data_IF_351844004286
#
_entry.id   IF_351844004286
#
_cell.length_a   1.000
_cell.length_b   1.000
_cell.length_c   1.000
_cell.angle_alpha   90.00
_cell.angle_beta   90.00
_cell.angle_gamma   90.00
#
_symmetry.space_group_name_H-M   'P 1'
#
loop_
_entity.id
_entity.type
_entity.pdbx_description
1 polymer ?
#
# COMPACT_ATOMS: atom_id res chain seq x y z
N UNK A 1 -29.82 13.07 1.74
CA UNK A 1 -30.62 12.44 0.72
C UNK A 1 -30.02 11.12 0.43
N UNK A 2 -29.80 10.71 0.86
CA UNK A 2 -28.85 9.21 0.79
C UNK A 2 -29.20 7.61 0.90
N UNK A 3 -30.10 7.63 2.29
CA UNK A 3 -30.20 6.59 2.75
C UNK A 3 -31.54 5.81 1.76
N UNK A 4 -31.80 6.40 1.44
CA UNK A 4 -32.77 5.87 0.31
C UNK A 4 -32.01 5.39 -1.22
N UNK A 5 -31.37 5.94 -1.62
CA UNK A 5 -29.67 5.46 -2.65
C UNK A 5 -29.43 4.55 -2.55
N UNK A 6 -29.01 4.64 -1.05
CA UNK A 6 -28.01 3.46 -0.78
C UNK A 6 -28.71 2.10 -0.68
N UNK A 7 -30.07 2.15 -0.21
CA UNK A 7 -30.89 0.75 -0.70
C UNK A 7 -31.12 0.39 -1.63
N UNK A 8 -31.01 1.07 -2.78
CA UNK A 8 -31.07 0.55 -3.97
C UNK A 8 -30.18 0.29 -4.38
N UNK A 9 -29.09 0.98 -4.16
CA UNK A 9 -27.67 0.26 -4.91
C UNK A 9 -26.65 -0.73 -3.80
N UNK A 10 -27.41 -1.24 -3.06
CA UNK A 10 -26.72 -2.15 -1.84
C UNK A 10 -26.82 -3.51 -3.00
N UNK A 11 -25.52 -3.78 -2.35
CA UNK A 11 -25.24 -5.28 -3.69
C UNK A 11 -25.01 -6.62 -2.55
N UNK A 12 -25.48 -7.60 -2.85
CA UNK A 12 -25.46 -8.82 -2.10
C UNK A 12 -23.97 -9.00 -2.03
N UNK A 13 -23.50 -9.89 -0.87
CA UNK A 13 -22.02 -10.33 -0.86
C UNK A 13 -21.38 -11.32 -2.18
N UNK A 14 -22.32 -12.03 -2.77
CA UNK A 14 -22.30 -12.78 -3.96
C UNK A 14 -22.15 -11.45 -5.38
N UNK A 15 -22.49 -10.67 -5.06
CA UNK A 15 -22.58 -9.36 -6.33
C UNK A 15 -21.00 -8.76 -6.33
N UNK A 16 -20.98 -8.89 -5.34
CA UNK A 16 -19.94 -7.98 -4.58
C UNK A 16 -18.26 -9.10 -5.55
N UNK A 17 -18.35 -10.11 -5.22
CA UNK A 17 -17.38 -11.16 -5.30
C UNK A 17 -17.35 -11.31 -7.06
N UNK A 18 -18.36 -11.18 -7.64
CA UNK A 18 -18.96 -11.06 -9.33
C UNK A 18 -18.48 -10.02 -9.80
N UNK A 19 -18.00 -8.79 -9.17
CA UNK A 19 -17.80 -7.33 -9.65
C UNK A 19 -16.44 -7.37 -9.23
N UNK A 20 -15.46 -8.14 -8.60
CA UNK A 20 -14.19 -8.29 -8.34
C UNK A 20 -13.99 -7.81 -9.46
N UNK A 21 -12.61 -6.42 -9.28
CA UNK A 21 -11.60 -6.01 -10.61
C UNK A 21 -10.70 -7.75 -10.56
N UNK A 22 -10.27 -8.07 -11.66
CA UNK A 22 -9.26 -9.36 -11.83
C UNK A 22 -7.92 -7.96 -11.26
N UNK A 23 -6.67 -8.80 -11.05
CA UNK A 23 -5.62 -8.49 -10.57
C UNK A 23 -4.82 -7.61 -11.70
N UNK A 24 -4.92 -7.73 -12.95
CA UNK A 24 -4.22 -7.47 -14.12
C UNK A 24 -5.62 -5.89 -14.45
N UNK A 25 -6.43 -6.03 -14.35
CA UNK A 25 -7.08 -4.11 -14.08
C UNK A 25 -7.05 -3.74 -13.36
N UNK A 26 -7.08 -4.24 -12.12
CA UNK A 26 -6.48 -3.43 -11.05
C UNK A 26 -5.05 -2.95 -10.84
N UNK A 27 -4.40 -3.26 -11.52
CA UNK A 27 -2.67 -2.98 -11.71
C UNK A 27 -2.37 -2.02 -12.06
N UNK A 28 -4.06 -1.40 -13.45
CA UNK A 28 -4.41 -0.48 -14.20
C UNK A 28 -4.87 0.86 -13.97
N UNK A 29 -4.98 0.59 -12.70
CA UNK A 29 -5.40 1.71 -12.21
C UNK A 29 -4.46 2.90 -11.61
N UNK A 30 -4.93 3.90 -11.94
CA UNK A 30 -4.40 5.13 -11.75
C UNK A 30 -4.47 5.09 -10.21
N UNK A 31 -3.21 5.54 -9.56
CA UNK A 31 -2.39 6.03 -8.16
C UNK A 31 -2.85 7.30 -7.43
N UNK A 32 -3.19 7.65 -6.58
CA UNK A 32 -2.83 8.93 -5.91
C UNK A 32 -0.99 8.94 -5.76
N UNK A 33 -0.92 10.52 -5.84
CA UNK A 33 0.35 10.95 -5.66
C UNK A 33 0.66 10.95 -3.84
N UNK A 34 0.88 9.57 -3.68
CA UNK A 34 1.50 9.10 -2.16
C UNK A 34 2.17 7.84 -2.33
N UNK A 35 3.53 8.56 -1.60
CA UNK A 35 4.97 7.47 -1.13
C UNK A 35 4.90 6.61 0.33
N UNK A 36 4.52 5.96 0.81
CA UNK A 36 4.77 5.38 2.09
C UNK A 36 6.47 4.67 2.33
N UNK A 37 6.70 5.55 3.66
CA UNK A 37 8.23 4.49 3.85
C UNK A 37 7.47 3.87 5.35
N UNK A 38 8.01 2.73 5.15
CA UNK A 38 8.22 2.06 6.96
C UNK A 38 9.88 1.90 6.89
N UNK A 39 9.67 2.89 8.13
CA UNK A 39 10.97 2.64 8.54
C UNK A 39 11.04 1.76 10.07
N UNK A 40 12.15 0.60 10.09
CA UNK A 40 11.87 -0.79 11.18
C UNK A 40 10.73 -1.35 11.42
N UNK A 41 10.34 -1.73 10.72
CA UNK A 41 9.24 -2.32 10.55
C UNK A 41 9.88 -4.04 10.88
N UNK A 42 9.27 -4.90 11.65
CA UNK A 42 9.65 -6.20 12.24
C UNK A 42 8.64 -7.32 12.08
N UNK A 43 7.59 -6.94 11.97
CA UNK A 43 6.47 -7.93 12.45
C UNK A 43 5.59 -7.90 10.99
N UNK A 44 5.18 -9.04 10.26
CA UNK A 44 4.82 -9.21 9.09
C UNK A 44 3.34 -8.79 9.10
N UNK A 45 2.68 -8.86 10.19
CA UNK A 45 0.92 -8.54 9.94
C UNK A 45 0.83 -6.94 10.65
N UNK A 46 2.04 -6.59 10.77
CA UNK A 46 1.87 -5.10 10.95
C UNK A 46 2.36 -4.46 9.45
N UNK A 47 3.07 -5.46 8.56
CA UNK A 47 3.55 -4.67 7.46
C UNK A 47 2.23 -5.31 5.83
N UNK A 48 1.62 -6.22 6.59
CA UNK A 48 0.47 -6.47 5.74
C UNK A 48 -0.98 -5.58 6.16
N UNK A 49 -0.98 -5.05 6.98
CA UNK A 49 -2.31 -4.15 7.44
C UNK A 49 -1.96 -2.68 6.22
N UNK A 50 -0.61 -2.55 6.78
CA UNK A 50 -0.20 -1.32 6.20
C UNK A 50 0.09 -1.85 4.51
N UNK A 51 0.28 -2.65 3.83
CA UNK A 51 -0.26 -3.33 2.88
C UNK A 51 -1.26 -2.84 2.06
N UNK A 52 -1.95 -3.60 2.82
CA UNK A 52 -3.74 -2.98 2.75
C UNK A 52 -4.10 -1.74 2.91
N UNK A 53 -3.65 -0.76 3.40
CA UNK A 53 -4.13 0.85 3.87
C UNK A 53 -3.48 1.26 2.73
N UNK A 54 -2.36 0.88 2.09
CA UNK A 54 -1.82 0.95 0.52
C UNK A 54 -2.67 0.72 -0.36
N UNK A 55 -3.64 -0.49 -0.71
CA UNK A 55 -3.89 -0.91 -1.67
C UNK A 55 -5.25 -0.24 -1.40
N UNK A 56 -5.78 0.27 -0.62
CA UNK A 56 -7.52 1.13 -0.41
C UNK A 56 -6.67 2.62 -0.28
N UNK A 57 -6.12 3.05 -0.03
CA UNK A 57 -5.54 4.39 -0.92
C UNK A 57 -5.07 4.75 -1.98
N UNK A 58 -4.74 3.58 -2.91
CA UNK A 58 -4.37 3.61 -3.90
C UNK A 58 -2.57 4.58 -3.84
N UNK A 59 -2.15 4.27 -2.75
CA UNK A 59 -0.94 5.08 -2.41
C UNK A 59 0.29 3.81 -4.01
N UNK A 60 0.55 5.05 -4.44
CA UNK A 60 1.82 4.80 -5.55
C UNK A 60 2.84 4.26 -4.89
N UNK A 61 3.33 4.28 -4.12
CA UNK A 61 5.02 3.16 -4.12
C UNK A 61 4.80 3.48 -2.27
N UNK A 62 4.90 1.88 -1.83
CA UNK A 62 6.02 1.51 -0.63
C UNK A 62 7.02 1.58 -0.72
N UNK A 63 7.75 1.95 0.42
CA UNK A 63 9.08 2.31 0.25
C UNK A 63 9.73 1.16 1.98
N UNK A 64 9.93 0.09 1.51
CA UNK A 64 10.42 -0.67 3.16
C UNK A 64 11.87 -0.74 3.51
N UNK A 65 12.38 -0.09 4.59
CA UNK A 65 13.38 -0.05 5.06
C UNK A 65 14.17 -1.23 5.41
N UNK A 66 14.98 -1.76 5.38
CA UNK A 66 15.22 -2.86 5.93
C UNK A 66 16.91 -3.34 5.92
N UNK A 67 18.05 -2.54 5.57
CA UNK A 67 19.21 -2.70 5.89
C UNK A 67 19.75 -3.91 5.75
N UNK A 68 20.42 -4.61 6.51
CA UNK A 68 21.10 -6.05 6.27
C UNK A 68 20.47 -6.94 7.14
N UNK A 69 19.38 -7.06 7.71
CA UNK A 69 18.51 -7.92 8.52
C UNK A 69 17.62 -8.64 8.14
N UNK A 70 16.95 -8.78 6.62
CA UNK A 70 16.54 -9.16 5.78
C UNK A 70 15.05 -9.59 6.62
N UNK A 71 14.34 -8.75 7.39
CA UNK A 71 13.78 -8.97 8.14
C UNK A 71 12.27 -8.27 7.13
N UNK A 72 12.54 -7.30 6.39
CA UNK A 72 11.33 -6.49 5.39
C UNK A 72 11.04 -8.16 4.92
N UNK A 73 11.42 -8.76 4.34
CA UNK A 73 11.76 -9.71 3.23
C UNK A 73 10.41 -11.03 4.17
N UNK A 74 10.86 -11.25 5.33
CA UNK A 74 10.33 -12.46 5.99
C UNK A 74 8.79 -11.51 5.99
N UNK A 75 9.21 -10.94 6.60
CA UNK A 75 7.72 -9.67 6.64
C UNK A 75 6.57 -10.19 5.71
N UNK A 76 7.41 -9.41 4.49
CA UNK A 76 6.43 -9.63 3.18
C UNK A 76 5.72 -11.14 2.96
N UNK A 77 6.57 -11.97 3.05
CA UNK A 77 6.35 -13.26 2.84
C UNK A 77 4.96 -13.37 3.68
N UNK A 78 4.72 -13.00 4.67
CA UNK A 78 3.75 -13.36 5.99
C UNK A 78 2.79 -12.41 5.98
N UNK A 79 2.67 -11.44 4.59
CA UNK A 79 1.57 -10.21 4.38
C UNK A 79 0.61 -11.27 4.21
N UNK A 80 0.56 -12.54 3.74
CA UNK A 80 -0.57 -13.43 2.31
C UNK A 80 -0.72 -13.13 1.47
N UNK A 81 0.07 -11.96 0.53
CA UNK A 81 -0.51 -11.87 -0.95
C UNK A 81 -0.97 -10.36 -0.61
N UNK A 82 -0.92 -9.24 0.33
CA UNK A 82 -1.08 -7.91 -0.04
C UNK A 82 -0.03 -7.33 -0.83
N UNK A 83 1.46 -8.20 -0.87
CA UNK A 83 2.33 -7.12 -2.07
C UNK A 83 2.14 -7.63 -2.98
N UNK A 84 1.23 -8.72 -3.83
CA UNK A 84 1.10 -8.46 -4.67
C UNK A 84 0.44 -7.29 -5.47
N UNK A 85 -0.78 -6.31 -4.78
CA UNK A 85 -1.53 -5.44 -4.85
C UNK A 85 -1.04 -4.03 -5.21
N UNK A 86 -0.01 -4.04 -4.31
CA UNK A 86 0.83 -2.37 -3.88
C UNK A 86 2.44 -2.77 -4.72
N UNK A 87 2.75 -1.69 -5.27
CA UNK A 87 3.54 -1.41 -5.53
C UNK A 87 5.33 -1.39 -4.79
N UNK A 88 5.72 -2.01 -4.27
CA UNK A 88 6.50 -1.86 -3.22
C UNK A 88 8.31 -2.00 -3.70
N UNK A 89 9.00 -1.86 -3.00
CA UNK A 89 10.31 -1.53 -2.97
C UNK A 89 11.13 -1.90 -1.43
N UNK A 90 11.95 -3.03 -1.48
CA UNK A 90 12.88 -2.87 -0.47
C UNK A 90 14.27 -2.07 -0.55
N UNK A 91 14.42 -1.12 0.03
CA UNK A 91 15.33 -0.37 0.15
C UNK A 91 16.30 0.07 1.37
N UNK A 92 17.72 -0.21 1.16
CA UNK A 92 18.94 0.12 2.19
C UNK A 92 19.21 1.32 2.46
N UNK A 93 19.01 2.07 1.33
CA UNK A 93 19.36 3.93 1.37
C UNK A 93 18.20 4.91 1.69
N UNK A 94 17.52 4.65 2.32
CA UNK A 94 16.34 5.84 2.72
C UNK A 94 16.33 6.89 2.09
N UNK A 95 17.63 8.19 2.37
CA UNK A 95 17.85 9.09 2.42
C UNK A 95 18.12 9.33 0.87
N UNK A 96 18.71 8.85 0.06
CA UNK A 96 18.77 8.78 -1.60
C UNK A 96 17.75 8.97 -1.70
N UNK A 97 16.60 7.83 -1.20
CA UNK A 97 14.84 7.43 -2.18
C UNK A 97 14.33 9.13 -1.63
N UNK A 98 14.29 10.02 -0.36
CA UNK A 98 13.28 10.94 0.45
C UNK A 98 14.19 12.35 -0.70
N UNK A 99 15.45 12.10 -0.89
CA UNK A 99 16.25 13.55 -1.59
C UNK A 99 15.30 13.43 -3.08
N UNK A 100 15.67 12.53 -4.03
CA UNK A 100 15.35 12.06 -4.68
C UNK A 100 13.75 12.86 -5.03
N UNK A 101 13.10 12.38 -4.42
CA UNK A 101 11.70 12.76 -4.47
C UNK A 101 11.07 14.27 -3.94
N UNK A 102 12.02 14.59 -2.93
CA UNK A 102 12.03 15.69 -2.70
C UNK A 102 12.30 16.90 -3.97
N UNK A 103 13.72 16.79 -4.52
CA UNK A 103 13.80 16.99 -5.38
C UNK A 103 12.76 16.77 -7.09
N UNK A 104 12.08 16.04 -6.46
CA UNK A 104 10.64 16.03 -7.67
C UNK A 104 9.53 16.88 -7.05
N UNK A 105 10.00 17.71 -6.10
CA UNK A 105 8.48 18.40 -5.40
C UNK A 105 7.33 17.63 -4.37
N UNK A 106 8.08 16.36 -4.33
CA UNK A 106 7.00 15.41 -3.12
C UNK A 106 7.60 16.27 -1.78
N UNK A 107 6.46 16.29 -0.90
CA UNK A 107 6.46 16.81 0.59
C UNK A 107 6.85 15.59 1.41
N UNK A 108 7.48 16.03 2.29
CA UNK A 108 7.78 14.72 3.34
C UNK A 108 7.50 14.97 4.70
N UNK A 109 6.75 14.50 5.07
CA UNK A 109 5.34 14.09 6.77
C UNK A 109 5.93 12.83 7.26
N UNK A 110 6.75 13.49 8.17
CA UNK A 110 6.97 11.94 9.39
C UNK A 110 6.01 11.86 10.32
N UNK A 111 5.60 11.00 10.32
CA UNK A 111 4.35 10.29 11.45
C UNK A 111 5.09 9.45 12.19
N UNK A 112 4.78 10.53 13.94
CA UNK A 112 5.34 9.55 14.58
C UNK A 112 4.49 9.66 16.26
N UNK A 113 4.51 8.34 17.34
CA UNK A 113 3.65 8.76 18.31
C UNK A 113 4.42 8.81 19.37
#
# INVERSE_FOLDING_TARGET
>A
MTAQINRTLQKKTSDIRDTKINRNDFKLLERNDVYVFLDNIHNGFNLGAILRLCDVVLAKKLFIVDGKNAVARKALKASKGAENWVPHEIIDQPIEVIQKLKSEGVQIVSVEI
#
